data_IF_968314992579
#
_entry.id   IF_968314992579
#
_cell.length_a   1.000
_cell.length_b   1.000
_cell.length_c   1.000
_cell.angle_alpha   90.00
_cell.angle_beta   90.00
_cell.angle_gamma   90.00
#
_symmetry.space_group_name_H-M   'P 1'
#
loop_
_entity.id
_entity.type
_entity.pdbx_description
1 polymer ?
#
# COMPACT_ATOMS: atom_id res chain seq x y z
N UNK A 1 -45.02 12.19 24.22
CA UNK A 1 -44.28 11.31 22.86
C UNK A 1 -43.56 12.88 22.15
N UNK A 2 -43.85 13.85 21.22
CA UNK A 2 -43.60 14.57 20.34
C UNK A 2 -42.10 15.16 21.48
N UNK A 3 -42.99 15.61 22.58
CA UNK A 3 -42.13 16.27 23.52
C UNK A 3 -40.89 15.64 24.35
N UNK A 4 -41.18 14.60 24.95
CA UNK A 4 -40.06 13.83 25.30
C UNK A 4 -39.25 13.03 24.71
N UNK A 5 -39.34 12.73 23.16
CA UNK A 5 -38.67 12.97 21.94
C UNK A 5 -37.84 13.61 22.09
N UNK A 6 -38.16 15.12 22.09
CA UNK A 6 -37.21 16.00 21.80
C UNK A 6 -36.66 16.26 22.57
N UNK A 7 -36.57 16.01 24.06
CA UNK A 7 -35.88 16.32 25.36
C UNK A 7 -34.84 15.36 25.33
N UNK A 8 -34.99 13.92 24.98
CA UNK A 8 -34.04 12.71 24.66
C UNK A 8 -33.03 13.23 23.68
N UNK A 9 -33.58 13.79 22.70
CA UNK A 9 -32.61 14.22 21.62
C UNK A 9 -31.66 15.42 21.70
N UNK A 10 -32.40 16.46 22.68
CA UNK A 10 -31.58 17.58 23.37
C UNK A 10 -30.40 16.87 23.94
N UNK A 11 -30.50 15.99 24.88
CA UNK A 11 -29.50 15.27 26.24
C UNK A 11 -28.74 14.71 24.99
N UNK A 12 -28.60 13.77 23.73
CA UNK A 12 -28.11 12.53 22.88
C UNK A 12 -27.39 13.84 22.22
N UNK A 13 -27.61 15.19 21.75
CA UNK A 13 -27.00 16.27 20.91
C UNK A 13 -25.52 16.69 21.90
N UNK A 14 -25.61 17.05 23.52
CA UNK A 14 -25.11 17.16 24.67
C UNK A 14 -24.47 16.01 24.54
N UNK A 15 -24.65 14.87 24.88
CA UNK A 15 -23.11 13.54 25.06
C UNK A 15 -22.44 14.43 23.73
N UNK A 16 -22.71 14.36 22.26
CA UNK A 16 -22.66 14.51 20.78
C UNK A 16 -21.57 14.94 20.93
N UNK A 17 -21.49 16.89 21.90
CA UNK A 17 -20.96 17.96 21.61
C UNK A 17 -19.47 17.15 22.89
N UNK A 18 -20.18 16.49 23.83
CA UNK A 18 -18.79 16.19 24.53
C UNK A 18 -17.83 15.35 23.85
N UNK A 19 -18.33 14.70 22.99
CA UNK A 19 -17.74 13.73 22.47
C UNK A 19 -16.49 14.00 21.12
N UNK A 20 -17.25 15.50 20.32
CA UNK A 20 -16.47 16.46 19.74
C UNK A 20 -15.31 16.83 20.65
N UNK A 21 -15.54 17.04 21.94
CA UNK A 21 -14.94 17.99 23.11
C UNK A 21 -13.41 16.84 23.02
N UNK A 22 -13.70 15.91 23.95
CA UNK A 22 -12.88 14.80 24.44
C UNK A 22 -11.91 14.23 22.67
N UNK A 23 -12.46 14.28 21.47
CA UNK A 23 -11.73 14.26 19.93
C UNK A 23 -10.70 15.31 20.02
N UNK A 24 -11.04 16.79 20.08
CA UNK A 24 -10.50 17.56 19.56
C UNK A 24 -9.35 17.85 20.73
N UNK A 25 -9.33 17.22 22.55
CA UNK A 25 -8.68 16.98 23.13
C UNK A 25 -7.48 15.56 22.82
N UNK A 26 -8.23 15.08 22.28
CA UNK A 26 -7.14 13.79 21.81
C UNK A 26 -5.82 14.47 21.17
N UNK A 27 -6.86 14.62 19.64
CA UNK A 27 -5.91 14.80 18.89
C UNK A 27 -4.98 16.26 19.02
N UNK A 28 -4.92 16.98 20.17
CA UNK A 28 -4.12 17.87 20.90
C UNK A 28 -2.91 17.37 21.38
N UNK A 29 -3.16 16.07 22.44
CA UNK A 29 -2.35 14.84 22.64
C UNK A 29 -1.73 14.20 21.85
N UNK A 30 -1.74 13.84 20.75
CA UNK A 30 -1.49 13.33 19.79
C UNK A 30 -0.42 14.15 18.74
N UNK A 31 -0.68 15.43 18.64
CA UNK A 31 0.15 16.47 17.93
C UNK A 31 1.24 16.56 18.65
N UNK A 32 0.89 16.52 20.59
CA UNK A 32 2.54 16.54 21.07
C UNK A 32 3.03 15.28 21.30
N UNK A 33 2.29 14.39 20.95
CA UNK A 33 2.62 12.94 21.00
C UNK A 33 3.66 12.72 19.77
N UNK A 34 3.27 13.58 18.63
CA UNK A 34 3.83 13.50 17.29
C UNK A 34 5.37 14.24 17.27
N UNK A 35 5.20 15.76 18.13
CA UNK A 35 6.66 16.18 18.12
C UNK A 35 7.14 15.43 19.18
N UNK A 36 7.42 14.68 20.75
CA UNK A 36 8.08 14.24 21.05
C UNK A 36 8.73 12.80 20.18
N UNK A 37 7.50 11.99 19.11
CA UNK A 37 7.99 10.89 18.50
C UNK A 37 9.58 11.47 17.51
N UNK A 38 9.12 12.95 16.76
CA UNK A 38 9.87 13.71 15.92
C UNK A 38 11.33 13.99 16.24
N UNK A 39 11.56 14.14 17.48
CA UNK A 39 12.49 14.62 18.54
C UNK A 39 13.52 13.47 18.82
N UNK A 40 12.59 12.23 19.29
CA UNK A 40 12.84 11.13 19.60
C UNK A 40 13.85 10.37 18.76
N UNK A 41 13.23 10.30 17.37
CA UNK A 41 12.99 9.26 16.26
C UNK A 41 12.36 7.70 16.03
N UNK A 42 11.15 8.44 16.96
CA UNK A 42 10.25 6.96 17.05
C UNK A 42 9.51 6.98 16.15
N UNK A 43 9.20 5.65 15.67
CA UNK A 43 7.91 5.33 14.47
C UNK A 43 6.32 6.20 15.03
N UNK A 44 5.85 6.37 13.90
CA UNK A 44 4.83 6.88 14.33
C UNK A 44 3.41 5.54 14.57
N UNK A 45 4.12 4.51 14.06
CA UNK A 45 3.12 3.34 13.74
C UNK A 45 3.74 2.51 14.86
N UNK A 46 2.90 2.14 15.76
CA UNK A 46 3.29 1.31 16.97
C UNK A 46 2.39 0.32 16.97
N UNK A 47 2.46 -0.82 16.82
CA UNK A 47 1.44 -2.30 16.08
C UNK A 47 1.25 -2.76 18.05
N UNK A 48 2.19 -3.36 18.60
CA UNK A 48 1.65 -3.47 19.70
C UNK A 48 1.16 -2.65 20.76
N UNK A 49 1.80 -1.48 20.36
CA UNK A 49 0.89 -0.73 21.67
C UNK A 49 -0.22 -0.39 21.49
N UNK A 50 -1.31 0.18 20.04
CA UNK A 50 -2.37 -0.22 19.31
C UNK A 50 -3.08 -1.13 19.73
N UNK A 51 -2.60 -2.38 19.82
CA UNK A 51 -3.37 -3.67 20.13
C UNK A 51 -3.47 -3.89 21.31
N UNK A 52 -2.72 -3.62 22.26
CA UNK A 52 -2.69 -3.37 23.95
C UNK A 52 -3.71 -2.43 24.28
N UNK A 53 -3.41 -1.16 24.03
CA UNK A 53 -4.63 -0.29 23.66
C UNK A 53 -6.25 -0.67 23.62
N UNK A 54 -6.34 -1.12 22.54
CA UNK A 54 -7.34 -1.71 22.07
C UNK A 54 -8.12 -2.45 22.43
N UNK A 55 -7.55 -3.74 23.02
CA UNK A 55 -7.64 -4.92 23.99
C UNK A 55 -8.03 -4.60 25.42
N UNK A 56 -7.52 -3.41 25.68
CA UNK A 56 -7.58 -2.88 27.05
C UNK A 56 -9.10 -1.40 27.30
N UNK A 57 -9.45 -1.24 26.10
CA UNK A 57 -10.56 -0.51 26.06
C UNK A 57 -11.84 -1.52 25.36
N UNK A 58 -11.50 -2.08 24.82
CA UNK A 58 -12.76 -3.33 24.53
C UNK A 58 -13.09 -4.01 25.94
N UNK A 59 -12.24 -4.83 27.12
CA UNK A 59 -12.74 -4.93 27.91
C UNK A 59 -13.64 -4.12 29.08
N UNK A 60 -12.95 -2.88 28.94
CA UNK A 60 -13.79 -1.82 29.58
C UNK A 60 -14.78 -1.61 29.25
N UNK A 61 -15.00 -1.33 28.33
CA UNK A 61 -16.35 -1.21 27.07
C UNK A 61 -17.63 -2.41 27.66
N UNK A 62 -17.06 -3.79 27.89
CA UNK A 62 -17.77 -4.81 28.19
C UNK A 62 -18.58 -4.39 29.39
N UNK A 63 -17.27 -4.28 30.23
CA UNK A 63 -17.81 -3.95 32.14
C UNK A 63 -18.42 -2.73 32.23
N UNK A 64 -18.78 -1.66 30.94
CA UNK A 64 -19.75 -0.78 30.90
C UNK A 64 -20.85 -0.73 30.05
N UNK A 65 -20.92 -2.21 29.66
CA UNK A 65 -22.43 -2.31 28.88
C UNK A 65 -22.49 -1.72 27.54
N UNK A 66 -21.01 -1.14 26.73
CA UNK A 66 -20.83 -0.80 25.49
C UNK A 66 -20.33 -1.65 24.66
N UNK A 67 -20.81 -1.99 23.15
CA UNK A 67 -20.30 -2.94 23.08
C UNK A 67 -18.83 -2.21 22.26
N UNK A 68 -17.91 -3.51 22.49
CA UNK A 68 -16.38 -3.53 22.66
C UNK A 68 -16.12 -3.21 20.75
N UNK A 69 -17.00 -3.74 19.82
CA UNK A 69 -16.18 -3.37 18.97
C UNK A 69 -16.45 -2.04 17.79
N UNK A 70 -18.04 -1.05 18.99
CA UNK A 70 -18.32 0.44 18.75
C UNK A 70 -17.02 1.22 19.24
N UNK A 71 -16.50 0.89 20.84
CA UNK A 71 -15.25 1.48 20.73
C UNK A 71 -14.04 1.68 20.24
N UNK A 72 -13.72 0.17 19.52
CA UNK A 72 -12.66 -0.53 18.55
C UNK A 72 -12.85 0.80 17.03
N UNK A 73 -13.98 0.67 16.79
CA UNK A 73 -14.33 1.26 15.58
C UNK A 73 -14.11 3.26 15.85
N UNK A 74 -14.37 3.45 16.69
CA UNK A 74 -14.23 4.80 16.94
C UNK A 74 -12.71 5.27 17.23
N UNK A 75 -12.45 4.30 18.08
CA UNK A 75 -10.51 4.50 18.09
C UNK A 75 -9.93 4.88 16.82
N UNK A 76 -10.02 3.18 16.32
CA UNK A 76 -9.49 3.28 14.78
C UNK A 76 -9.55 4.21 14.15
N UNK A 77 -10.76 4.82 13.83
CA UNK A 77 -11.15 5.77 13.04
C UNK A 77 -10.20 7.27 13.52
N UNK A 78 -10.45 7.59 15.00
CA UNK A 78 -9.47 8.16 15.32
C UNK A 78 -7.85 8.37 14.75
N UNK A 79 -7.47 7.33 15.22
CA UNK A 79 -5.81 6.88 14.97
C UNK A 79 -5.40 7.39 13.48
N UNK A 80 -6.55 6.43 12.96
CA UNK A 80 -6.53 7.19 11.31
C UNK A 80 -5.99 8.71 10.76
N UNK A 81 -7.19 8.76 11.36
CA UNK A 81 -6.89 10.36 11.23
C UNK A 81 -5.62 11.38 12.08
N UNK A 82 -4.94 10.40 12.75
CA UNK A 82 -3.90 10.97 13.26
C UNK A 82 -2.59 10.78 12.86
N UNK A 83 -2.48 9.59 12.15
CA UNK A 83 -1.37 9.35 10.98
C UNK A 83 -1.98 10.02 9.87
N UNK A 84 -2.84 10.75 9.57
CA UNK A 84 -2.77 11.87 8.19
C UNK A 84 -2.34 13.32 8.55
N UNK A 85 -2.81 13.57 9.36
CA UNK A 85 -2.60 15.29 10.19
C UNK A 85 -1.01 15.12 10.59
N UNK A 86 -0.40 14.38 11.03
CA UNK A 86 1.25 13.95 11.28
C UNK A 86 2.05 14.70 9.92
N UNK A 87 1.28 14.74 8.62
CA UNK A 87 1.57 15.00 7.25
C UNK A 87 2.70 16.32 7.65
N UNK A 88 1.74 17.21 8.37
CA UNK A 88 2.11 18.80 8.62
C UNK A 88 3.45 19.26 9.47
N UNK A 89 3.58 18.18 10.42
CA UNK A 89 4.64 18.70 11.66
C UNK A 89 6.10 18.15 11.40
N UNK A 90 6.24 17.51 9.73
CA UNK A 90 7.60 17.32 9.69
C UNK A 90 8.36 16.08 10.63
N UNK A 91 9.20 15.35 10.09
CA UNK A 91 10.02 14.15 10.49
C UNK A 91 10.94 14.17 10.54
N UNK A 92 11.69 13.47 11.84
CA UNK A 92 13.29 13.32 12.07
C UNK A 92 13.89 13.01 10.65
N UNK A 93 14.83 13.73 10.71
CA UNK A 93 16.25 13.68 10.06
C UNK A 93 16.97 12.80 10.46
N UNK A 94 17.30 11.44 10.56
CA UNK A 94 17.86 10.62 10.72
C UNK A 94 19.94 10.51 10.28
N UNK A 95 20.12 10.95 8.69
CA UNK A 95 20.59 11.62 8.34
C UNK A 95 21.32 13.08 7.79
N UNK A 96 21.46 14.21 8.52
CA UNK A 96 21.28 15.33 8.43
C UNK A 96 22.63 15.97 7.82
N UNK A 97 23.77 14.74 7.41
CA UNK A 97 24.92 15.51 6.84
C UNK A 97 24.38 14.43 5.49
N UNK A 98 23.70 13.95 5.00
CA UNK A 98 23.03 13.64 3.69
C UNK A 98 23.31 15.09 2.76
N UNK A 99 23.97 15.00 1.54
CA UNK A 99 23.74 15.67 0.87
C UNK A 99 22.74 15.69 -0.32
N UNK A 100 22.36 16.32 -1.15
CA UNK A 100 21.22 16.43 -1.94
C UNK A 100 20.81 15.03 -2.58
N UNK A 101 19.15 14.50 -1.97
CA UNK A 101 18.65 13.43 -2.67
C UNK A 101 17.68 13.72 -4.06
N UNK A 102 18.46 12.79 -4.55
CA UNK A 102 17.45 13.41 -6.34
C UNK A 102 16.78 11.88 -6.70
N UNK A 103 15.62 12.54 -7.18
CA UNK A 103 14.57 11.74 -7.42
C UNK A 103 14.76 11.61 -9.25
N UNK A 104 15.12 10.61 -9.36
CA UNK A 104 14.48 10.84 -11.36
C UNK A 104 13.46 10.34 -11.04
N UNK A 105 12.05 10.87 -11.61
CA UNK A 105 11.06 10.80 -12.35
C UNK A 105 10.73 11.06 -11.12
N UNK A 106 11.08 11.90 -10.61
CA UNK A 106 9.82 12.94 -9.55
C UNK A 106 9.01 13.54 -9.63
N UNK A 107 8.80 13.74 -10.76
CA UNK A 107 7.52 14.58 -11.07
C UNK A 107 5.71 13.68 -11.30
N UNK A 108 6.48 11.85 -11.30
CA UNK A 108 5.46 11.23 -11.21
C UNK A 108 5.17 11.44 -9.69
N UNK A 109 4.04 10.29 -9.93
CA UNK A 109 2.63 10.49 -8.43
C UNK A 109 3.89 9.73 -7.21
N UNK A 110 4.43 8.47 -7.68
CA UNK A 110 5.07 7.61 -7.06
C UNK A 110 6.55 8.67 -6.27
N UNK A 111 7.35 9.22 -7.21
CA UNK A 111 8.29 10.21 -6.87
C UNK A 111 7.97 11.37 -5.80
N UNK A 112 6.99 12.07 -6.23
CA UNK A 112 6.43 12.61 -5.84
C UNK A 112 5.91 12.84 -4.23
N UNK A 113 5.52 11.49 -4.10
CA UNK A 113 5.21 11.11 -2.52
C UNK A 113 6.46 11.03 -2.11
N UNK A 114 7.17 10.36 -2.49
CA UNK A 114 8.55 10.24 -1.60
C UNK A 114 9.31 11.45 -1.72
N UNK A 115 9.30 12.34 -2.56
CA UNK A 115 9.97 13.51 -2.64
C UNK A 115 9.24 14.33 -1.38
N UNK A 116 7.85 14.34 -1.10
CA UNK A 116 7.36 14.95 -0.01
C UNK A 116 7.88 14.63 1.09
N UNK A 117 8.11 13.55 1.26
CA UNK A 117 8.59 12.65 2.47
C UNK A 117 9.81 12.71 2.74
N UNK A 118 10.88 13.25 1.56
CA UNK A 118 12.07 13.43 2.37
C UNK A 118 12.28 14.98 2.46
N UNK A 119 11.43 15.37 2.12
CA UNK A 119 11.02 17.36 2.26
C UNK A 119 10.99 17.51 3.82
N UNK A 120 9.91 16.84 4.25
CA UNK A 120 9.38 16.76 5.87
C UNK A 120 10.10 16.60 6.64
N UNK A 121 11.20 15.52 6.03
CA UNK A 121 12.12 15.13 7.02
C UNK A 121 13.20 15.72 6.75
N UNK A 122 13.28 16.99 6.42
CA UNK A 122 14.22 17.93 5.83
C UNK A 122 15.71 17.48 5.28
N UNK A 123 15.88 16.97 4.26
CA UNK A 123 16.60 16.65 3.33
C UNK A 123 16.12 17.83 2.15
N UNK A 124 17.18 18.65 1.32
CA UNK A 124 17.38 18.88 0.13
C UNK A 124 16.56 17.86 -0.91
N UNK A 125 15.79 17.49 -1.67
CA UNK A 125 15.22 17.63 -2.46
C UNK A 125 15.34 17.80 -4.11
N UNK A 126 16.24 16.96 -4.72
CA UNK A 126 16.14 17.64 -6.21
C UNK A 126 15.38 16.61 -7.11
N UNK A 127 14.81 16.87 -8.17
CA UNK A 127 13.99 16.26 -9.04
C UNK A 127 14.86 15.94 -10.50
N UNK A 128 14.82 15.08 -11.37
CA UNK A 128 15.51 15.02 -12.81
C UNK A 128 14.31 14.24 -12.85
N UNK A 129 13.30 15.22 -14.09
CA UNK A 129 12.62 14.53 -14.82
C UNK A 129 13.26 14.31 -16.24
N UNK A 130 11.76 13.57 -17.30
CA UNK A 130 12.70 13.69 -18.44
C UNK A 130 13.20 14.31 -19.43
N UNK A 131 13.03 15.68 -19.07
CA UNK A 131 13.09 16.53 -20.16
C UNK A 131 14.74 17.18 -19.26
N UNK A 132 14.98 16.86 -18.31
CA UNK A 132 16.02 17.46 -17.35
C UNK A 132 17.54 16.51 -17.40
N UNK A 133 17.78 15.62 -18.32
CA UNK A 133 18.84 15.11 -18.54
C UNK A 133 20.40 15.90 -18.97
N UNK A 134 19.76 17.41 -19.70
CA UNK A 134 21.47 18.13 -19.89
C UNK A 134 21.50 18.77 -18.93
N UNK A 135 21.00 18.37 -17.31
CA UNK A 135 21.27 18.81 -16.08
C UNK A 135 21.65 17.43 -15.29
N UNK A 136 21.91 16.85 -15.92
CA UNK A 136 21.87 15.04 -15.14
C UNK A 136 23.44 15.96 -14.18
N UNK A 137 23.98 15.83 -14.71
CA UNK A 137 25.89 15.95 -14.42
C UNK A 137 25.72 16.89 -13.35
N UNK A 138 25.23 18.18 -13.51
CA UNK A 138 24.87 19.22 -12.23
C UNK A 138 24.21 18.66 -11.24
N UNK A 139 23.05 17.64 -11.34
CA UNK A 139 22.21 17.74 -10.41
C UNK A 139 22.76 15.84 -9.39
N UNK A 140 23.80 15.32 -9.97
CA UNK A 140 24.46 14.22 -9.65
C UNK A 140 25.70 14.39 -9.03
N UNK A 141 26.79 15.64 -9.75
CA UNK A 141 27.85 15.52 -9.17
C UNK A 141 27.91 15.67 -7.21
N UNK A 142 26.52 16.08 -7.12
CA UNK A 142 26.55 16.11 -4.92
C UNK A 142 25.95 14.97 -4.84
N UNK A 143 24.89 14.40 -5.21
CA UNK A 143 24.00 13.47 -4.51
C UNK A 143 24.93 12.78 -3.76
N UNK A 144 23.55 12.80 -2.29
CA UNK A 144 23.89 11.51 -1.20
C UNK A 144 23.20 10.64 -1.33
N UNK A 145 22.12 11.12 -2.34
CA UNK A 145 21.11 9.59 -2.98
C UNK A 145 20.41 9.73 -4.05
N UNK A 146 20.23 8.41 -4.71
CA UNK A 146 19.69 8.53 -5.87
C UNK A 146 18.32 7.51 -5.58
N UNK A 147 17.31 8.32 -5.94
CA UNK A 147 16.37 7.29 -6.22
C UNK A 147 15.74 7.00 -7.37
N UNK A 148 15.30 5.85 -8.24
CA UNK A 148 14.97 5.54 -9.39
C UNK A 148 13.26 5.47 -9.60
N UNK A 149 12.77 6.25 -9.73
CA UNK A 149 11.18 5.82 -9.94
C UNK A 149 10.69 6.52 -11.63
N UNK A 150 11.08 5.84 -12.42
CA UNK A 150 10.73 6.01 -13.78
C UNK A 150 9.56 4.48 -13.60
N UNK A 151 9.00 4.46 -15.22
CA UNK A 151 8.15 3.28 -15.73
C UNK A 151 9.01 2.17 -16.06
N UNK A 152 8.63 0.85 -15.41
CA UNK A 152 9.60 -0.52 -15.85
C UNK A 152 10.06 -0.26 -16.89
N UNK A 153 9.94 -0.34 -17.91
CA UNK A 153 10.67 -0.51 -19.52
C UNK A 153 11.32 0.73 -19.97
N UNK A 154 11.45 1.74 -18.99
CA UNK A 154 12.72 2.61 -19.09
C UNK A 154 13.58 2.63 -17.58
N UNK A 155 13.41 1.79 -16.92
CA UNK A 155 14.44 1.70 -15.81
C UNK A 155 15.99 1.30 -15.55
N UNK A 156 16.16 0.47 -16.56
CA UNK A 156 17.21 0.08 -17.05
C UNK A 156 18.10 0.66 -17.80
N UNK A 157 17.17 1.62 -18.81
CA UNK A 157 18.42 1.99 -19.61
C UNK A 157 18.57 3.59 -19.00
N UNK A 158 17.75 4.06 -17.96
CA UNK A 158 17.91 4.96 -17.25
C UNK A 158 19.06 5.01 -16.28
N UNK A 159 19.27 3.98 -15.59
CA UNK A 159 20.37 3.40 -14.57
C UNK A 159 21.49 3.39 -15.18
N UNK A 160 21.48 3.09 -16.55
CA UNK A 160 22.46 3.00 -16.91
C UNK A 160 23.17 4.22 -17.98
N UNK A 161 22.63 5.21 -17.40
CA UNK A 161 22.83 6.73 -17.88
C UNK A 161 23.43 7.53 -16.72
N UNK A 162 23.59 6.43 -15.46
CA UNK A 162 23.63 7.38 -14.08
C UNK A 162 25.29 7.28 -13.84
N UNK A 163 25.73 6.66 -14.92
CA UNK A 163 27.23 5.78 -14.56
C UNK A 163 27.99 6.87 -13.94
N UNK A 164 27.49 7.68 -13.34
CA UNK A 164 28.53 9.18 -12.38
C UNK A 164 28.04 9.38 -11.11
N UNK A 165 28.02 8.61 -10.43
CA UNK A 165 27.65 8.98 -9.07
C UNK A 165 29.08 9.16 -8.43
N UNK A 166 29.16 9.56 -7.22
CA UNK A 166 29.80 9.69 -6.14
C UNK A 166 30.05 8.53 -5.39
N UNK A 167 30.68 7.80 -5.01
CA UNK A 167 31.15 6.34 -4.36
C UNK A 167 30.52 6.17 -3.47
N UNK A 168 30.28 7.15 -1.93
CA UNK A 168 29.50 7.36 -1.25
C UNK A 168 27.54 7.19 -1.44
N UNK A 169 27.09 7.58 -2.90
CA UNK A 169 25.99 7.99 -2.84
C UNK A 169 25.17 6.63 -2.34
N UNK A 170 23.92 6.32 -2.15
CA UNK A 170 23.00 5.32 -2.09
C UNK A 170 22.34 5.56 -3.10
N UNK A 171 21.90 4.16 -4.28
CA UNK A 171 21.76 4.53 -5.34
C UNK A 171 20.36 3.70 -4.62
N UNK A 172 19.21 3.96 -5.41
CA UNK A 172 18.05 2.54 -5.11
C UNK A 172 16.60 2.99 -6.31
N UNK A 173 16.11 2.16 -6.11
CA UNK A 173 14.90 2.01 -7.11
C UNK A 173 13.39 1.78 -5.89
N UNK A 174 12.66 2.45 -6.96
CA UNK A 174 11.23 1.95 -6.59
C UNK A 174 10.29 1.01 -6.90
N UNK A 175 10.96 0.63 -8.41
CA UNK A 175 10.03 -0.37 -9.22
C UNK A 175 9.11 -1.08 -8.31
N UNK A 176 8.70 -2.16 -9.47
CA UNK A 176 7.66 -3.11 -9.20
C UNK A 176 8.13 -4.62 -9.38
N UNK A 177 9.61 -4.49 -10.23
CA UNK A 177 10.18 -5.81 -10.36
C UNK A 177 11.70 -5.55 -9.59
N UNK A 178 12.06 -6.53 -9.07
CA UNK A 178 13.53 -6.28 -8.42
C UNK A 178 15.17 -6.86 -8.96
N UNK A 179 14.82 -8.09 -9.50
CA UNK A 179 15.81 -8.91 -10.37
C UNK A 179 16.73 -7.87 -11.34
N UNK A 180 16.06 -7.28 -12.62
CA UNK A 180 16.80 -6.64 -13.09
C UNK A 180 17.01 -5.16 -12.96
N UNK A 181 16.39 -4.19 -11.83
CA UNK A 181 16.82 -3.22 -11.71
C UNK A 181 17.54 -3.16 -10.77
N UNK A 182 17.90 -4.25 -10.11
CA UNK A 182 18.79 -3.99 -8.80
C UNK A 182 20.63 -4.42 -9.31
N UNK A 183 20.31 -5.58 -10.42
CA UNK A 183 21.12 -5.68 -11.32
C UNK A 183 21.85 -4.79 -12.53
N UNK A 184 20.84 -4.09 -12.31
CA UNK A 184 21.54 -2.55 -13.45
C UNK A 184 22.57 -1.83 -12.54
N UNK A 185 21.54 -1.36 -11.19
CA UNK A 185 22.36 -0.82 -10.01
C UNK A 185 23.66 -1.18 -9.77
N UNK A 186 23.73 -2.42 -9.36
CA UNK A 186 24.92 -3.17 -9.55
C UNK A 186 26.33 -2.83 -10.31
N UNK A 187 25.91 -2.96 -11.10
CA UNK A 187 26.78 -2.64 -12.45
C UNK A 187 27.35 -1.12 -12.63
N UNK A 188 25.86 -0.16 -12.56
CA UNK A 188 26.87 1.23 -13.50
C UNK A 188 27.06 1.93 -11.82
N UNK A 189 27.30 1.18 -10.67
CA UNK A 189 27.41 1.79 -9.22
C UNK A 189 28.16 1.05 -8.69
N UNK A 190 29.28 1.44 -8.26
CA UNK A 190 29.85 1.15 -6.66
C UNK A 190 29.85 0.96 -5.43
N UNK A 191 29.22 2.44 -5.36
CA UNK A 191 29.02 2.79 -3.67
C UNK A 191 27.39 1.50 -3.03
N UNK A 192 26.54 1.86 -2.35
CA UNK A 192 25.41 1.55 -1.44
C UNK A 192 24.93 1.45 -2.62
N UNK A 193 24.14 0.30 -2.96
CA UNK A 193 22.64 -0.34 -3.71
C UNK A 193 21.63 -0.64 -2.67
N UNK A 194 20.43 -0.34 -3.37
CA UNK A 194 19.22 -1.22 -1.77
C UNK A 194 18.49 -1.21 -3.14
N UNK A 195 17.34 -2.34 -3.37
CA UNK A 195 16.05 -2.13 -4.36
C UNK A 195 15.31 -2.23 -3.23
N UNK A 196 14.04 -1.39 -3.90
CA UNK A 196 12.68 -0.92 -3.03
C UNK A 196 11.95 -1.20 -4.03
N UNK A 197 10.54 -1.70 -2.95
CA UNK A 197 9.02 -1.97 -3.76
C UNK A 197 7.71 -1.62 -2.70
N UNK A 198 7.52 -0.08 -2.79
CA UNK A 198 6.60 0.08 -2.20
C UNK A 198 5.15 -0.36 -2.76
N UNK A 199 4.45 -1.08 -1.70
CA UNK A 199 3.33 -2.39 -1.99
C UNK A 199 2.48 -1.42 -2.01
N UNK A 200 2.20 -0.17 -2.14
CA UNK A 200 1.06 0.39 -1.93
C UNK A 200 1.13 1.85 -3.50
N UNK A 201 -0.19 2.34 -3.91
CA UNK A 201 -0.32 3.63 -4.71
C UNK A 201 0.33 4.93 -4.25
N UNK A 202 0.92 5.75 -5.30
CA UNK A 202 0.53 7.19 -4.45
C UNK A 202 -0.16 7.96 -3.46
N UNK A 203 -1.60 7.34 -3.71
CA UNK A 203 -2.63 7.70 -3.00
C UNK A 203 -3.00 7.71 -1.48
N UNK A 204 -1.73 7.02 -1.01
CA UNK A 204 -2.21 6.40 0.63
C UNK A 204 -1.78 7.89 2.02
N UNK A 205 -3.20 7.87 2.43
CA UNK A 205 -3.05 9.04 2.93
C UNK A 205 -1.56 9.08 4.43
N UNK A 206 -1.25 8.20 4.31
CA UNK A 206 0.04 7.82 5.17
C UNK A 206 0.84 6.75 4.76
N UNK A 207 1.92 6.42 5.45
CA UNK A 207 3.06 5.67 5.36
C UNK A 207 2.69 4.19 6.11
N UNK A 208 1.92 5.10 7.09
CA UNK A 208 1.37 3.87 8.35
C UNK A 208 0.49 2.53 7.95
N UNK A 209 1.42 1.48 8.32
CA UNK A 209 0.52 0.13 8.17
C UNK A 209 1.20 -0.33 6.45
N UNK A 210 1.67 0.36 5.86
CA UNK A 210 2.11 0.28 4.39
C UNK A 210 3.56 -0.64 4.43
N UNK A 211 3.41 -1.70 3.46
CA UNK A 211 4.59 -2.75 3.37
C UNK A 211 5.37 -1.78 2.50
N UNK A 212 7.05 -1.97 2.75
CA UNK A 212 8.09 -1.49 1.81
C UNK A 212 8.68 -2.89 1.84
N UNK A 213 8.88 -3.73 0.53
CA UNK A 213 9.70 -4.46 0.61
C UNK A 213 10.84 -3.88 -0.23
N UNK A 214 12.33 -4.42 0.50
CA UNK A 214 13.50 -4.07 0.05
C UNK A 214 14.70 -5.17 0.01
N UNK A 215 15.14 -5.32 -1.25
CA UNK A 215 16.40 -6.24 -1.66
C UNK A 215 17.54 -5.71 -1.68
N UNK A 216 18.38 -6.11 -0.92
CA UNK A 216 19.68 -6.05 -0.79
C UNK A 216 20.96 -5.86 -2.02
N UNK A 217 21.61 -4.86 -1.74
CA UNK A 217 22.65 -5.19 -3.50
C UNK A 217 23.60 -5.08 -2.43
N UNK A 218 23.93 -3.97 -2.13
CA UNK A 218 25.82 -3.89 -1.71
C UNK A 218 26.13 -2.46 -0.51
N UNK A 219 26.54 -2.55 0.23
CA UNK A 219 26.69 -1.69 1.03
C UNK A 219 25.79 -1.39 2.19
N UNK A 220 25.16 -2.47 2.76
CA UNK A 220 24.05 -2.54 3.92
C UNK A 220 23.85 -1.36 5.27
N UNK A 221 25.59 -1.50 5.67
CA UNK A 221 25.57 -0.26 6.98
C UNK A 221 25.46 0.76 6.38
N UNK A 222 25.60 1.41 4.84
CA UNK A 222 25.37 2.46 4.84
C UNK A 222 24.09 3.00 4.39
N UNK A 223 23.06 2.15 4.04
CA UNK A 223 21.84 2.75 3.79
C UNK A 223 20.79 2.40 5.09
N UNK A 224 21.10 1.37 6.24
CA UNK A 224 20.51 0.98 7.44
C UNK A 224 19.89 2.46 7.88
N UNK A 225 20.20 3.24 8.04
CA UNK A 225 19.60 4.76 8.28
C UNK A 225 18.28 5.15 7.57
N UNK A 226 18.17 5.04 5.78
CA UNK A 226 17.83 4.50 4.94
C UNK A 226 16.02 3.87 5.41
N UNK A 227 16.68 2.50 5.47
CA UNK A 227 15.33 1.75 6.08
C UNK A 227 14.89 2.11 7.52
N UNK A 228 15.60 3.17 8.46
CA UNK A 228 15.11 3.22 9.89
C UNK A 228 13.89 4.64 9.44
N UNK A 229 14.85 5.50 8.30
CA UNK A 229 13.48 6.40 8.24
C UNK A 229 12.26 5.82 7.65
N UNK A 230 12.18 5.18 6.80
CA UNK A 230 10.93 4.21 6.23
C UNK A 230 10.00 3.95 7.47
N UNK A 231 10.89 3.43 8.30
CA UNK A 231 9.71 2.79 9.68
C UNK A 231 9.80 4.08 10.51
N UNK A 232 10.19 5.17 10.69
CA UNK A 232 9.71 6.50 10.95
C UNK A 232 8.77 7.30 10.45
N UNK A 233 8.44 7.20 9.37
CA UNK A 233 7.03 7.14 8.29
C UNK A 233 5.97 6.28 8.86
N UNK A 234 5.91 5.27 9.04
CA UNK A 234 5.23 4.11 9.42
C UNK A 234 4.82 3.02 8.72
N UNK A 235 6.37 2.85 7.93
CA UNK A 235 5.84 1.89 7.03
C UNK A 235 7.00 0.26 8.00
N UNK A 236 5.74 -0.96 7.15
CA UNK A 236 6.43 -2.08 7.67
C UNK A 236 7.63 -2.56 6.66
N UNK A 237 8.59 -2.80 7.25
CA UNK A 237 10.01 -3.25 6.12
C UNK A 237 9.67 -4.71 5.80
N UNK A 238 10.11 -5.31 5.06
CA UNK A 238 10.22 -6.45 4.70
C UNK A 238 11.42 -6.84 3.72
N UNK A 239 12.11 -7.36 4.01
CA UNK A 239 13.28 -8.39 3.46
C UNK A 239 12.71 -9.07 2.55
N UNK A 240 13.74 -8.83 1.36
CA UNK A 240 13.77 -10.66 0.70
C UNK A 240 14.55 -10.18 -0.80
N UNK A 241 15.10 -11.62 -1.13
CA UNK A 241 15.92 -11.65 -1.96
C UNK A 241 14.97 -11.33 -3.56
N UNK A 242 16.03 -11.00 -4.29
CA UNK A 242 15.22 -9.89 -5.26
C UNK A 242 14.40 -11.13 -6.32
N UNK A 243 15.49 -12.20 -6.52
CA UNK A 243 14.68 -13.39 -7.36
C UNK A 243 13.59 -14.13 -6.27
N UNK A 244 13.18 -14.00 -5.69
CA UNK A 244 12.41 -14.69 -4.42
C UNK A 244 11.28 -13.59 -4.37
N UNK A 245 11.55 -12.66 -4.29
CA UNK A 245 10.54 -11.18 -4.63
C UNK A 245 9.67 -11.53 -6.23
N UNK A 246 10.78 -11.18 -7.21
CA UNK A 246 10.20 -11.33 -8.50
C UNK A 246 9.33 -13.18 -8.67
N UNK A 247 9.47 -14.21 -7.94
CA UNK A 247 9.28 -15.08 -8.04
C UNK A 247 7.21 -14.85 -7.07
N UNK A 248 7.16 -14.24 -6.25
CA UNK A 248 6.50 -13.99 -5.32
C UNK A 248 5.15 -13.28 -5.90
N UNK A 249 5.85 -12.35 -6.77
CA UNK A 249 5.22 -11.15 -7.77
C UNK A 249 4.30 -11.92 -8.64
N UNK A 250 5.02 -13.15 -8.99
CA UNK A 250 4.31 -13.91 -10.45
C UNK A 250 2.44 -13.83 -9.77
N UNK A 251 2.39 -14.50 -8.42
CA UNK A 251 1.39 -14.70 -8.05
C UNK A 251 0.32 -13.16 -7.68
N UNK A 252 0.92 -12.89 -6.35
CA UNK A 252 0.34 -11.51 -5.77
C UNK A 252 0.23 -10.56 -7.34
N UNK A 253 0.87 -10.08 -7.78
CA UNK A 253 0.55 -9.03 -8.65
C UNK A 253 0.04 -9.57 -10.25
N UNK A 254 1.29 -10.55 -11.31
CA UNK A 254 1.22 -10.73 -12.44
C UNK A 254 -0.24 -11.76 -12.99
N UNK A 255 -0.63 -12.53 -11.85
CA UNK A 255 -1.66 -13.28 -11.85
C UNK A 255 -3.12 -12.76 -11.50
N UNK A 256 -2.95 -12.07 -10.51
CA UNK A 256 -4.05 -11.38 -10.26
C UNK A 256 -4.53 -9.81 -11.36
N UNK A 257 -3.22 -9.00 -11.68
CA UNK A 257 -3.79 -8.10 -12.39
C UNK A 257 -4.21 -9.14 -13.80
N UNK A 258 -3.86 -9.69 -13.97
CA UNK A 258 -3.96 -10.35 -15.56
C UNK A 258 -5.83 -10.98 -15.01
N UNK A 259 -5.74 -12.26 -14.07
CA UNK A 259 -7.39 -12.54 -13.99
C UNK A 259 -8.18 -11.21 -14.30
N UNK A 260 -7.47 -9.96 -13.15
CA UNK A 260 -8.72 -8.87 -13.15
C UNK A 260 -9.04 -8.25 -14.66
N UNK A 261 -7.94 -8.38 -15.57
CA UNK A 261 -7.60 -7.58 -16.71
C UNK A 261 -8.71 -9.02 -17.67
N UNK A 262 -8.54 -9.90 -17.81
CA UNK A 262 -9.19 -11.16 -18.51
C UNK A 262 -10.85 -10.32 -18.26
N UNK A 263 -11.24 -10.71 -16.58
CA UNK A 263 -12.75 -10.93 -16.44
C UNK A 263 -12.96 -9.22 -16.60
N UNK A 264 -12.37 -8.54 -16.45
CA UNK A 264 -12.99 -6.88 -17.10
C UNK A 264 -13.25 -6.73 -18.73
N UNK A 265 -12.15 -7.71 -19.30
CA UNK A 265 -12.40 -7.41 -21.21
C UNK A 265 -13.38 -8.28 -21.25
N UNK A 266 -13.59 -9.62 -20.65
CA UNK A 266 -15.05 -10.30 -20.98
C UNK A 266 -16.23 -9.49 -20.57
N UNK A 267 -16.65 -8.71 -19.48
CA UNK A 267 -17.38 -8.47 -19.17
C UNK A 267 -17.84 -6.91 -20.09
N UNK A 268 -16.84 -6.18 -20.62
CA UNK A 268 -16.99 -5.23 -21.77
C UNK A 268 -17.51 -5.74 -23.06
N UNK A 269 -17.20 -6.87 -23.29
CA UNK A 269 -17.49 -7.66 -24.72
C UNK A 269 -19.30 -8.46 -24.52
N UNK A 270 -19.64 -9.15 -23.31
CA UNK A 270 -21.00 -9.08 -22.71
C UNK A 270 -21.86 -7.90 -22.85
N UNK A 271 -20.91 -6.10 -22.48
CA UNK A 271 -21.73 -5.36 -22.61
C UNK A 271 -22.70 -5.32 -21.64
N UNK A 272 -23.19 -5.47 -20.23
CA UNK A 272 -23.92 -5.50 -19.36
C UNK A 272 -24.51 -4.31 -19.23
N UNK A 273 -25.80 -3.80 -18.73
CA UNK A 273 -26.22 -2.43 -18.21
C UNK A 273 -25.33 -2.37 -16.85
N UNK A 274 -24.32 -1.91 -16.62
CA UNK A 274 -23.66 -2.08 -15.48
C UNK A 274 -24.47 -1.30 -14.75
N UNK A 275 -25.08 -0.71 -14.51
CA UNK A 275 -26.25 0.00 -13.57
C UNK A 275 -27.43 -0.48 -12.99
N UNK A 276 -27.66 -1.20 -13.76
CA UNK A 276 -28.51 -2.43 -13.68
C UNK A 276 -28.20 -3.28 -12.49
N UNK A 277 -26.68 -3.71 -13.00
CA UNK A 277 -26.47 -4.54 -11.96
C UNK A 277 -26.04 -4.09 -10.75
N UNK A 278 -25.28 -2.96 -10.90
CA UNK A 278 -24.77 -2.45 -9.24
C UNK A 278 -26.58 -2.44 -8.47
N UNK A 279 -27.81 -2.00 -9.22
CA UNK A 279 -29.03 -2.14 -8.39
C UNK A 279 -29.69 -3.38 -7.54
N UNK A 280 -29.25 -4.61 -8.99
CA UNK A 280 -29.15 -5.67 -8.12
C UNK A 280 -28.15 -6.20 -7.22
N UNK A 281 -27.30 -5.48 -6.77
CA UNK A 281 -25.57 -6.18 -6.20
C UNK A 281 -26.40 -5.47 -4.57
N UNK A 282 -26.20 -6.79 -3.77
CA UNK A 282 -25.29 -6.58 -2.68
C UNK A 282 -23.96 -6.03 -2.41
N UNK A 283 -23.70 -5.38 -1.55
CA UNK A 283 -22.80 -4.48 -1.27
C UNK A 283 -21.06 -5.39 -1.80
N UNK A 284 -21.10 -7.07 -1.28
CA UNK A 284 -19.65 -7.73 -1.79
C UNK A 284 -20.21 -7.87 -3.47
N UNK A 285 -21.02 -7.99 -3.83
CA UNK A 285 -20.75 -8.04 -6.07
C UNK A 285 -20.53 -6.64 -5.85
N UNK A 286 -21.07 -5.62 -5.60
CA UNK A 286 -20.58 -3.84 -6.32
C UNK A 286 -19.23 -3.43 -5.79
N UNK A 287 -18.29 -4.47 -4.68
CA UNK A 287 -17.41 -4.37 -4.60
C UNK A 287 -16.47 -5.25 -5.28
N UNK A 288 -16.42 -6.74 -5.62
CA UNK A 288 -16.22 -7.21 -6.69
C UNK A 288 -16.20 -6.59 -7.66
N UNK A 289 -17.28 -5.82 -8.46
CA UNK A 289 -17.22 -5.39 -9.52
C UNK A 289 -16.37 -3.87 -9.52
N UNK A 290 -16.37 -3.20 -8.40
CA UNK A 290 -15.03 -2.19 -8.18
C UNK A 290 -14.08 -2.61 -7.96
N UNK A 291 -13.69 -3.71 -7.80
CA UNK A 291 -12.14 -4.65 -7.04
C UNK A 291 -11.75 -4.69 -8.96
N UNK A 292 -12.56 -5.23 -9.74
CA UNK A 292 -12.22 -5.17 -11.36
C UNK A 292 -12.22 -3.50 -11.96
N UNK A 293 -13.13 -2.79 -12.12
CA UNK A 293 -13.06 -1.61 -12.67
C UNK A 293 -11.81 -0.90 -11.95
N UNK A 294 -11.51 -0.60 -10.95
CA UNK A 294 -10.39 0.23 -10.72
C UNK A 294 -8.84 -0.22 -11.47
N UNK A 295 -8.76 -1.19 -11.71
CA UNK A 295 -7.80 -1.49 -12.74
C UNK A 295 -7.37 -0.63 -13.70
N UNK A 296 -9.00 -0.94 -14.44
CA UNK A 296 -9.08 0.01 -15.58
C UNK A 296 -8.71 1.96 -15.28
N UNK A 297 -8.90 1.99 -14.34
CA UNK A 297 -8.84 3.75 -14.00
C UNK A 297 -6.91 3.90 -13.42
N UNK A 298 -6.80 3.36 -13.92
CA UNK A 298 -5.35 3.09 -13.88
C UNK A 298 -4.21 2.76 -15.22
N UNK A 299 -2.94 3.35 -15.17
CA UNK A 299 -1.90 3.35 -16.25
C UNK A 299 -1.38 1.69 -17.08
N UNK A 300 -2.04 1.64 -17.81
CA UNK A 300 -2.11 0.65 -18.76
C UNK A 300 -0.12 -0.02 -19.02
N UNK A 301 0.37 0.69 -19.11
CA UNK A 301 1.63 0.53 -19.57
C UNK A 301 2.30 -0.28 -18.03
N UNK A 302 1.82 0.10 -16.45
CA UNK A 302 2.48 -0.22 -15.56
C UNK A 302 2.02 -1.86 -15.63
N UNK A 303 0.86 -2.48 -15.58
CA UNK A 303 0.17 -3.37 -15.20
C UNK A 303 0.53 -3.83 -16.82
N UNK A 304 1.09 -3.46 -18.13
CA UNK A 304 1.57 -4.18 -19.43
C UNK A 304 3.07 -5.06 -18.86
N UNK A 305 3.80 -4.02 -18.30
CA UNK A 305 4.96 -4.05 -18.10
C UNK A 305 5.56 -4.85 -17.18
N UNK A 306 4.72 -5.29 -15.80
CA UNK A 306 4.74 -6.02 -14.75
C UNK A 306 4.17 -7.63 -15.11
N UNK A 307 3.11 -7.39 -15.92
CA UNK A 307 2.69 -9.03 -16.17
C UNK A 307 3.73 -9.40 -17.57
N UNK A 308 4.51 -8.86 -18.39
CA UNK A 308 5.21 -9.11 -19.26
C UNK A 308 6.62 -9.08 -19.08
N UNK A 309 7.26 -8.86 -17.46
CA UNK A 309 8.65 -8.44 -17.27
C UNK A 309 9.28 -9.69 -16.98
N UNK A 310 8.64 -11.17 -17.30
CA UNK A 310 9.28 -12.63 -17.39
C UNK A 310 8.64 -13.05 -17.75
N UNK A 311 9.34 -14.24 -18.27
CA UNK A 311 8.30 -15.65 -19.11
C UNK A 311 7.41 -16.46 -17.97
N UNK A 312 8.36 -16.35 -16.60
CA UNK A 312 7.68 -16.85 -15.93
C UNK A 312 5.82 -16.67 -15.24
N UNK A 313 6.14 -15.40 -15.93
CA UNK A 313 4.95 -14.72 -15.64
C UNK A 313 3.41 -15.15 -16.50
N UNK A 314 4.30 -15.52 -17.50
CA UNK A 314 3.31 -15.81 -19.23
C UNK A 314 2.77 -17.18 -18.92
N UNK A 315 3.79 -18.02 -18.15
CA UNK A 315 3.99 -19.60 -17.46
C UNK A 315 3.06 -19.59 -16.78
N UNK A 316 2.82 -19.19 -15.46
CA UNK A 316 2.11 -19.06 -14.50
C UNK A 316 0.61 -18.37 -14.89
N UNK A 317 -0.08 -17.86 -15.53
CA UNK A 317 -1.16 -17.29 -16.23
C UNK A 317 -1.39 -18.51 -17.33
N UNK A 318 -0.65 -19.05 -18.06
CA UNK A 318 -0.94 -20.22 -18.64
C UNK A 318 -1.49 -21.42 -18.29
N UNK A 319 -0.72 -22.16 -16.75
CA UNK A 319 -1.41 -22.69 -15.69
C UNK A 319 -2.77 -22.55 -15.58
N UNK A 320 -2.27 -21.38 -14.84
CA UNK A 320 -4.44 -21.08 -14.22
C UNK A 320 -5.23 -20.97 -15.43
N UNK A 321 -4.89 -20.86 -16.44
CA UNK A 321 -5.80 -20.88 -17.69
C UNK A 321 -6.48 -22.28 -18.00
N UNK A 322 -4.91 -23.73 -17.75
CA UNK A 322 -5.62 -25.14 -17.80
C UNK A 322 -6.22 -25.50 -16.58
N UNK A 323 -6.09 -24.70 -15.54
CA UNK A 323 -6.70 -24.87 -14.60
C UNK A 323 -8.11 -24.47 -14.26
N UNK A 324 -8.63 -23.20 -15.04
CA UNK A 324 -9.91 -23.16 -15.55
C UNK A 324 -10.60 -23.95 -16.14
N UNK A 325 -9.86 -24.32 -17.64
CA UNK A 325 -9.86 -25.53 -18.27
C UNK A 325 -10.33 -26.80 -17.42
N UNK A 326 -9.54 -27.53 -16.31
CA UNK A 326 -9.93 -28.39 -16.04
C UNK A 326 -10.99 -28.36 -15.24
N UNK A 327 -11.84 -26.78 -14.54
CA UNK A 327 -12.39 -26.85 -13.72
C UNK A 327 -14.27 -26.44 -14.31
N UNK A 328 -13.60 -26.13 -15.56
CA UNK A 328 -14.59 -26.36 -16.66
C UNK A 328 -15.48 -27.72 -17.04
N UNK A 329 -14.56 -28.82 -17.14
CA UNK A 329 -14.96 -30.11 -17.72
C UNK A 329 -15.72 -30.88 -16.18
N UNK A 330 -15.68 -30.05 -15.01
CA UNK A 330 -16.42 -30.52 -14.08
C UNK A 330 -17.92 -29.92 -14.28
N UNK A 331 -17.83 -28.55 -14.95
CA UNK A 331 -19.70 -28.24 -15.31
C UNK A 331 -20.06 -28.71 -16.35
N UNK A 332 -19.08 -28.97 -17.46
CA UNK A 332 -19.51 -30.08 -18.86
C UNK A 332 -20.12 -31.27 -18.27
N UNK A 333 -19.67 -31.83 -17.44
CA UNK A 333 -19.74 -32.80 -16.59
C UNK A 333 -21.50 -33.18 -16.04
N UNK A 334 -21.61 -31.81 -15.53
CA UNK A 334 -22.98 -31.77 -14.61
C UNK A 334 -22.51 -32.21 -12.97
N UNK A 335 -21.06 -32.55 -12.77
CA UNK A 335 -20.44 -33.24 -12.20
C UNK A 335 -20.57 -32.34 -10.26
N UNK A 336 -21.77 -32.68 -9.48
CA UNK A 336 -21.35 -31.42 -8.48
C UNK A 336 -20.64 -32.26 -7.26
N UNK A 337 -20.84 -33.64 -7.56
CA UNK A 337 -20.03 -33.88 -6.20
C UNK A 337 -18.63 -33.87 -6.46
N UNK A 338 -18.04 -33.86 -7.88
CA UNK A 338 -16.45 -33.65 -8.24
C UNK A 338 -16.39 -32.10 -7.94
N UNK A 339 -17.01 -31.10 -8.21
CA UNK A 339 -17.33 -30.16 -7.78
C UNK A 339 -17.03 -29.46 -6.18
N UNK A 340 -18.20 -30.22 -5.61
CA UNK A 340 -17.82 -30.44 -3.94
C UNK A 340 -16.69 -30.87 -3.35
N UNK A 341 -15.65 -31.59 -3.87
CA UNK A 341 -14.63 -32.33 -3.38
C UNK A 341 -12.88 -31.46 -3.84
N UNK A 342 -13.58 -30.71 -4.73
CA UNK A 342 -12.40 -29.35 -5.60
C UNK A 342 -12.31 -28.64 -4.61
N UNK A 343 -14.04 -27.77 -3.81
CA UNK A 343 -14.13 -26.83 -3.09
C UNK A 343 -13.58 -27.54 -1.97
N UNK A 344 -13.85 -28.20 -1.33
CA UNK A 344 -13.37 -28.84 -0.17
C UNK A 344 -11.26 -29.55 0.01
N UNK A 345 -11.16 -29.52 -1.19
CA UNK A 345 -9.63 -29.43 -1.11
C UNK A 345 -8.78 -28.31 -1.26
N UNK A 346 -9.58 -27.16 -1.76
CA UNK A 346 -8.99 -25.80 -2.12
C UNK A 346 -9.34 -25.22 -0.61
N UNK A 347 -10.78 -25.41 -0.11
CA UNK A 347 -11.05 -24.69 1.42
C UNK A 347 -9.92 -25.40 2.53
N UNK A 348 -9.52 -26.87 2.22
CA UNK A 348 -8.45 -27.53 3.30
C UNK A 348 -7.00 -26.19 3.34
N UNK A 349 -6.85 -26.35 1.97
CA UNK A 349 -5.44 -25.60 1.23
C UNK A 349 -5.51 -24.11 2.41
N UNK A 350 -6.35 -23.40 2.04
CA UNK A 350 -6.31 -22.14 2.49
C UNK A 350 -6.78 -22.38 4.29
N UNK A 351 -7.17 -23.62 4.50
CA UNK A 351 -7.07 -23.95 6.10
C UNK A 351 -7.48 -22.79 6.88
N UNK A 352 -7.11 -22.23 8.07
CA UNK A 352 -7.99 -21.29 9.17
C UNK A 352 -7.76 -19.65 7.86
N UNK A 353 -6.97 -19.55 6.89
CA UNK A 353 -7.26 -18.27 6.11
C UNK A 353 -8.64 -18.07 5.74
N UNK A 354 -8.93 -19.36 5.03
CA UNK A 354 -10.39 -19.55 4.82
C UNK A 354 -11.68 -18.62 5.89
N UNK A 355 -11.70 -18.69 7.04
CA UNK A 355 -12.40 -18.35 8.35
C UNK A 355 -11.87 -16.82 8.36
N UNK A 356 -10.43 -16.60 8.06
CA UNK A 356 -9.98 -15.09 8.84
C UNK A 356 -10.64 -14.59 7.43
N UNK A 357 -10.77 -14.41 5.94
CA UNK A 357 -10.53 -13.57 5.57
C UNK A 357 -12.23 -13.75 4.83
N UNK A 358 -12.72 -14.32 5.46
CA UNK A 358 -14.22 -14.21 5.38
C UNK A 358 -15.07 -13.41 6.26
N UNK A 359 -14.51 -13.08 7.78
CA UNK A 359 -14.52 -12.62 8.95
C UNK A 359 -14.36 -10.93 8.42
N UNK A 360 -12.70 -10.91 7.53
CA UNK A 360 -12.08 -9.11 7.73
C UNK A 360 -12.68 -9.11 6.14
N UNK A 361 -13.46 -9.52 5.62
CA UNK A 361 -14.16 -8.97 4.61
C UNK A 361 -15.72 -9.05 4.92
N UNK A 362 -16.29 -9.72 5.99
CA UNK A 362 -17.50 -9.33 6.56
C UNK A 362 -17.58 -7.64 6.97
N UNK A 363 -16.58 -7.50 8.28
CA UNK A 363 -15.74 -6.10 8.73
C UNK A 363 -15.43 -5.25 8.06
N UNK A 364 -14.96 -5.16 6.44
CA UNK A 364 -14.94 -4.29 5.61
C UNK A 364 -16.24 -3.95 4.92
N UNK A 365 -16.78 -4.77 4.19
CA UNK A 365 -18.48 -4.24 3.90
C UNK A 365 -19.22 -3.77 4.42
N UNK A 366 -19.16 -4.01 6.06
CA UNK A 366 -20.56 -3.06 7.02
C UNK A 366 -19.69 -1.59 7.19
N UNK A 367 -18.43 -1.27 6.97
CA UNK A 367 -17.82 0.16 7.07
C UNK A 367 -18.24 0.30 5.62
N UNK A 368 -18.23 -0.38 4.49
CA UNK A 368 -18.67 0.59 3.11
C UNK A 368 -19.73 0.24 2.78
N UNK A 369 -20.61 -0.11 4.01
CA UNK A 369 -22.42 -0.19 3.72
C UNK A 369 -22.75 1.24 4.58
N UNK A 370 -22.00 1.38 5.41
CA UNK A 370 -22.29 2.70 6.39
C UNK A 370 -22.03 4.14 5.18
N UNK A 371 -21.01 4.38 4.32
CA UNK A 371 -21.62 4.79 3.51
C UNK A 371 -21.84 5.38 2.21
N UNK A 372 -23.09 4.04 1.87
CA UNK A 372 -23.73 4.70 0.92
C UNK A 372 -25.15 5.19 1.39
N UNK A 373 -25.54 6.19 0.93
CA UNK A 373 -26.34 7.21 1.08
C UNK A 373 -27.52 6.14 0.15
N UNK A 374 -28.48 5.46 0.51
CA UNK A 374 -29.34 5.18 -0.23
C UNK A 374 -30.99 6.76 -0.16
N UNK A 375 -30.33 7.64 -0.82
CA UNK A 375 -31.25 8.86 -1.28
C UNK A 375 -31.92 8.46 -2.63
#
# INVERSE_FOLDING_TARGET
>A
MAVELNELRDQIDAVDKQILDLLSQRLSLVEKVGEVKSEHGLPIYAPDREAAMLASRREEAEKKGVPPQLIEDILRRTMRESYASEKDSGFKCLNPELRSVVIVGGNGQLGGLFGRMFTLSGYDVKVLGSKDWHRADELLENAGMVVVTVPIHLTEGVIEKLGKLPEDCILCDLTSIKSRPLQAMLNVHKGPVVGLHPMFGPDVPSLAKQVIVYCDGRGEEQYQWLLKQFSIWGASLCQIDASEHDHGMTLIQALRHFTSFAYGLHLSRENPNIDKLLQLSSPIYRLELAMVGRLFGQDPNLYGDIILSSQENIDMIKRFHRCFGEALEILDGNDKQAFVESFDRVSDWFGDYSKQFLDESQNLLKQANDSIHRG
#
